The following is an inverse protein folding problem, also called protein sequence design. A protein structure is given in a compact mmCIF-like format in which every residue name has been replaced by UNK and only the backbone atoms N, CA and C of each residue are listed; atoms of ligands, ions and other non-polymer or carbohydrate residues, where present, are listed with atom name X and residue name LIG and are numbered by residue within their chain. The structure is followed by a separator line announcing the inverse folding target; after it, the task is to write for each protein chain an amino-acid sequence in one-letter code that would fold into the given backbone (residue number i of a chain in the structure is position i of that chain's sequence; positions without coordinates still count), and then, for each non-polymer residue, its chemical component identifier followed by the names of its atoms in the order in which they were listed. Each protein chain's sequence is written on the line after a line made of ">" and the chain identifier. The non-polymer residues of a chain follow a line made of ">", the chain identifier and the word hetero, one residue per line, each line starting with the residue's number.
data_IF_512751511113
#
_entry.id   IF_512751511113
#
_cell.length_a   1.000
_cell.length_b   1.000
_cell.length_c   1.000
_cell.angle_alpha   90.00
_cell.angle_beta   90.00
_cell.angle_gamma   90.00
#
_symmetry.space_group_name_H-M   'P 1'
#
loop_
_entity.id
_entity.type
_entity.pdbx_description
1 polymer ?
#
# COMPACT_ATOMS: atom_id res chain seq x y z
N UNK A 1 -40.44 -1.61 -4.32
CA UNK A 1 -39.74 -1.62 -2.94
C UNK A 1 -39.13 -3.02 -2.40
N UNK A 2 -38.14 -3.16 -2.35
CA UNK A 2 -37.04 -4.30 -2.20
C UNK A 2 -36.95 -4.59 -1.44
N UNK A 3 -37.88 -5.70 -0.26
CA UNK A 3 -37.23 -6.01 1.26
C UNK A 3 -35.88 -6.44 1.47
N UNK A 4 -35.10 -5.70 2.00
CA UNK A 4 -34.19 -6.32 2.67
C UNK A 4 -34.29 -7.07 3.76
N UNK A 5 -34.06 -8.50 2.95
CA UNK A 5 -34.76 -9.85 4.13
C UNK A 5 -33.49 -9.57 5.36
N UNK A 6 -33.31 -9.66 6.32
CA UNK A 6 -32.77 -9.47 7.63
C UNK A 6 -31.35 -10.54 7.50
N UNK A 7 -30.45 -9.78 7.58
CA UNK A 7 -28.90 -10.85 7.65
C UNK A 7 -29.30 -11.74 9.22
N UNK A 8 -29.01 -13.09 8.39
CA UNK A 8 -28.86 -14.12 9.56
C UNK A 8 -27.61 -13.82 10.45
N UNK A 9 -27.66 -14.39 11.92
CA UNK A 9 -26.98 -14.20 13.00
C UNK A 9 -25.50 -14.18 12.64
N UNK A 10 -25.27 -15.87 11.54
CA UNK A 10 -24.06 -16.27 11.26
C UNK A 10 -23.41 -16.31 10.16
N UNK A 11 -24.10 -14.33 8.96
CA UNK A 11 -23.90 -13.96 7.79
C UNK A 11 -23.03 -12.86 8.64
N UNK A 12 -23.33 -12.36 10.00
CA UNK A 12 -23.02 -11.25 10.55
C UNK A 12 -21.55 -11.75 10.77
N UNK A 13 -21.21 -12.56 11.60
CA UNK A 13 -20.21 -13.52 12.16
C UNK A 13 -19.02 -13.34 11.17
N UNK A 14 -19.25 -14.14 9.85
CA UNK A 14 -18.73 -14.64 8.54
C UNK A 14 -18.15 -13.06 7.53
N UNK A 15 -19.44 -12.32 8.00
CA UNK A 15 -18.95 -10.62 7.21
C UNK A 15 -17.84 -9.67 7.89
N UNK A 16 -17.73 -10.14 9.56
CA UNK A 16 -16.71 -9.72 10.88
C UNK A 16 -15.20 -10.29 9.75
N UNK A 17 -15.52 -11.49 9.88
CA UNK A 17 -13.88 -12.58 10.11
C UNK A 17 -13.74 -11.94 8.41
N UNK A 18 -14.18 -11.45 7.60
CA UNK A 18 -13.89 -11.43 6.16
C UNK A 18 -13.51 -9.78 6.92
N UNK A 19 -14.35 -9.12 7.12
CA UNK A 19 -13.43 -7.28 7.54
C UNK A 19 -12.19 -7.11 8.21
N UNK A 20 -11.93 -8.78 8.96
CA UNK A 20 -11.12 -8.67 9.98
C UNK A 20 -9.52 -8.84 9.34
N UNK A 21 -10.15 -9.97 8.13
CA UNK A 21 -9.02 -10.71 7.04
C UNK A 21 -8.47 -9.41 6.00
N UNK A 22 -9.13 -8.46 5.81
CA UNK A 22 -8.85 -7.28 4.56
C UNK A 22 -8.78 -6.38 5.49
N UNK A 23 -8.67 -6.08 6.86
CA UNK A 23 -7.80 -5.09 7.46
C UNK A 23 -6.33 -5.66 7.91
N UNK A 24 -5.92 -6.74 8.39
CA UNK A 24 -4.48 -7.65 8.62
C UNK A 24 -4.10 -7.40 7.23
N UNK A 25 -4.48 -7.71 5.72
CA UNK A 25 -3.99 -7.60 4.39
C UNK A 25 -3.49 -5.91 4.22
N UNK A 26 -4.09 -5.38 4.89
CA UNK A 26 -3.82 -3.35 4.83
C UNK A 26 -2.83 -3.25 5.70
N UNK A 27 -2.77 -3.73 7.11
CA UNK A 27 -1.47 -3.27 7.93
C UNK A 27 -0.09 -4.01 6.94
N UNK A 28 -0.66 -4.95 6.53
CA UNK A 28 0.73 -5.83 5.70
C UNK A 28 1.34 -4.55 4.32
N UNK A 29 -0.13 -3.90 3.63
CA UNK A 29 0.48 -3.79 2.84
C UNK A 29 1.13 -2.13 3.65
N UNK A 30 0.51 -1.59 4.21
CA UNK A 30 1.13 -0.68 4.82
C UNK A 30 2.82 -0.92 5.16
N UNK A 31 2.69 -2.14 5.94
CA UNK A 31 4.66 -2.53 6.46
C UNK A 31 5.22 -2.33 5.18
N UNK A 32 4.74 -3.06 3.89
CA UNK A 32 5.56 -3.66 3.03
C UNK A 32 5.98 -2.10 2.11
N UNK A 33 5.11 -1.08 2.33
CA UNK A 33 5.38 0.18 1.71
C UNK A 33 6.18 0.90 2.20
N UNK A 34 6.60 0.79 4.06
CA UNK A 34 7.24 1.53 4.73
C UNK A 34 8.36 1.23 4.29
N UNK A 35 8.60 -0.47 4.48
CA UNK A 35 9.88 -0.91 4.06
C UNK A 35 10.86 -0.66 2.85
N UNK A 36 9.73 -0.42 1.70
CA UNK A 36 10.32 -0.15 0.86
C UNK A 36 10.80 1.59 0.25
N UNK A 37 9.74 1.84 1.11
CA UNK A 37 10.13 3.48 0.77
C UNK A 37 11.27 4.25 1.80
N UNK A 38 11.47 3.53 3.18
CA UNK A 38 12.83 3.42 3.75
C UNK A 38 14.40 2.67 2.72
N UNK A 39 13.76 1.76 2.34
CA UNK A 39 15.07 0.94 1.07
C UNK A 39 15.48 2.41 0.40
N UNK A 40 14.56 3.08 -0.16
CA UNK A 40 14.88 4.20 -1.08
C UNK A 40 15.13 5.76 -0.69
N UNK A 41 15.01 6.04 0.47
CA UNK A 41 15.71 6.85 1.33
C UNK A 41 17.05 6.67 1.53
N UNK A 42 17.42 5.12 2.14
CA UNK A 42 18.58 4.76 2.08
C UNK A 42 19.23 5.20 0.90
N UNK A 43 18.66 4.50 -0.26
CA UNK A 43 19.62 4.89 -1.51
C UNK A 43 19.65 6.42 -1.90
N UNK A 44 18.67 7.07 -1.27
CA UNK A 44 18.84 8.50 -1.71
C UNK A 44 20.27 8.88 -1.00
N UNK A 45 20.53 8.41 0.22
CA UNK A 45 21.80 8.99 1.13
C UNK A 45 22.87 9.06 0.50
N UNK A 46 22.92 7.61 0.25
CA UNK A 46 23.82 6.68 -0.83
C UNK A 46 24.01 7.03 -2.29
N UNK A 47 23.08 8.14 -3.06
CA UNK A 47 23.14 8.60 -3.73
C UNK A 47 23.92 9.91 -3.90
N UNK A 48 23.83 10.59 -2.64
CA UNK A 48 23.92 12.01 -2.04
C UNK A 48 25.48 12.08 -2.41
N UNK A 49 26.04 11.19 -1.37
CA UNK A 49 27.46 11.04 -1.05
C UNK A 49 28.29 10.73 -2.25
N UNK A 50 27.87 9.92 -3.72
CA UNK A 50 28.49 9.89 -4.34
C UNK A 50 29.12 11.16 -5.02
N UNK A 51 30.32 11.27 -5.37
CA UNK A 51 31.68 12.19 -5.44
C UNK A 51 31.61 12.64 -7.11
N UNK A 52 30.67 11.56 -7.84
CA UNK A 52 30.87 12.01 -9.57
C UNK A 52 29.28 12.55 -9.83
N UNK A 53 29.47 13.82 -10.35
CA UNK A 53 28.18 14.58 -9.97
C UNK A 53 26.88 13.75 -11.41
N UNK A 54 27.46 13.73 -12.07
CA UNK A 54 26.41 13.49 -13.54
C UNK A 54 25.65 11.66 -12.75
N UNK A 55 26.66 10.67 -12.71
CA UNK A 55 26.30 9.15 -11.91
C UNK A 55 25.26 9.56 -10.75
N UNK A 56 25.44 10.65 -9.65
CA UNK A 56 24.46 11.15 -8.32
C UNK A 56 23.40 11.30 -9.59
N UNK A 57 23.18 12.22 -10.09
CA UNK A 57 21.85 13.06 -10.60
C UNK A 57 21.41 11.86 -11.95
N UNK A 58 21.70 11.31 -12.26
CA UNK A 58 21.33 9.91 -12.99
C UNK A 58 20.62 8.81 -11.80
N UNK A 59 21.32 8.36 -10.78
CA UNK A 59 21.07 7.47 -9.91
C UNK A 59 20.13 8.28 -8.51
N UNK A 60 19.92 9.80 -8.51
CA UNK A 60 18.85 10.37 -7.91
C UNK A 60 17.61 10.27 -8.30
N UNK A 61 17.78 10.77 -9.78
CA UNK A 61 16.33 10.72 -10.68
C UNK A 61 15.65 9.35 -10.85
N UNK A 62 16.82 8.25 -10.75
CA UNK A 62 15.82 6.97 -10.83
C UNK A 62 15.33 6.65 -9.59
N UNK A 63 15.87 6.85 -8.68
CA UNK A 63 15.36 6.68 -7.01
C UNK A 63 13.92 7.58 -6.75
N UNK A 64 13.90 8.68 -7.43
CA UNK A 64 12.48 9.68 -7.69
C UNK A 64 11.22 8.68 -7.94
N UNK A 65 11.71 8.18 -9.42
CA UNK A 65 11.06 7.74 -9.82
C UNK A 65 10.08 6.70 -9.32
N UNK A 66 11.41 5.50 -8.92
CA UNK A 66 10.90 4.50 -8.08
C UNK A 66 9.54 4.81 -6.73
N UNK A 67 10.11 5.80 -6.21
CA UNK A 67 9.59 6.38 -5.32
C UNK A 67 7.76 6.67 -5.52
N UNK A 68 7.90 7.50 -6.48
CA UNK A 68 6.76 7.72 -7.74
C UNK A 68 5.55 6.25 -7.71
N UNK A 69 6.64 5.62 -7.95
CA UNK A 69 6.09 4.05 -8.88
C UNK A 69 4.78 3.77 -7.72
N UNK A 70 6.02 3.22 -6.40
CA UNK A 70 5.51 2.74 -5.48
C UNK A 70 4.37 3.55 -4.60
N UNK A 71 4.49 4.51 -4.62
CA UNK A 71 3.23 5.24 -3.95
C UNK A 71 2.26 5.17 -4.92
N UNK A 72 2.44 5.02 -6.31
CA UNK A 72 1.12 4.66 -6.86
C UNK A 72 0.67 3.49 -6.71
N UNK A 73 1.33 2.39 -6.67
CA UNK A 73 1.09 0.96 -6.58
C UNK A 73 0.82 0.80 -5.01
N UNK A 74 1.05 1.20 -4.36
CA UNK A 74 0.52 1.47 -2.80
C UNK A 74 -1.12 1.69 -2.90
N UNK A 75 -1.43 3.23 -3.47
CA UNK A 75 -2.59 3.86 -3.21
C UNK A 75 -3.54 2.85 -4.08
N UNK A 76 -3.15 2.08 -5.29
CA UNK A 76 -3.94 1.24 -5.91
C UNK A 76 -4.50 0.49 -4.59
N UNK A 77 -3.41 -0.61 -4.44
CA UNK A 77 -3.44 -2.00 -3.18
C UNK A 77 -4.44 -1.27 -2.08
N UNK A 78 -4.13 -0.22 -1.18
CA UNK A 78 -5.12 0.66 -0.41
C UNK A 78 -6.41 0.54 -0.91
N UNK A 79 -6.49 1.64 -2.20
CA UNK A 79 -7.87 1.69 -2.65
C UNK A 79 -8.76 0.24 -2.95
N UNK A 80 -8.36 -0.56 -3.53
CA UNK A 80 -8.92 -2.06 -3.45
C UNK A 80 -9.81 -2.86 -2.25
N UNK A 81 -8.36 -2.59 -1.12
CA UNK A 81 -9.03 -3.36 0.14
C UNK A 81 -9.89 -2.70 0.95
N UNK A 82 -9.66 -0.90 0.61
CA UNK A 82 -10.73 -0.63 1.02
C UNK A 82 -12.23 -0.92 0.56
N UNK A 83 -12.28 -0.88 -1.04
CA UNK A 83 -13.50 -0.98 -1.87
C UNK A 83 -13.68 -2.64 -1.19
N UNK A 84 -13.28 -3.53 -0.58
CA UNK A 84 -13.11 -4.76 -0.66
C UNK A 84 -14.31 -4.74 0.94
N UNK A 85 -13.47 -3.78 1.71
CA UNK A 85 -13.97 -3.56 2.38
C UNK A 85 -15.66 -2.80 3.09
N UNK A 86 -15.47 -2.20 1.74
CA UNK A 86 -17.14 -1.48 1.70
C UNK A 86 -17.71 -3.10 0.90
N UNK A 87 -17.79 -3.38 0.44
CA UNK A 87 -18.26 -4.22 -0.25
C UNK A 87 -18.91 -5.75 0.54
N UNK A 88 -17.94 -5.73 1.85
CA UNK A 88 -18.52 -7.12 2.55
C UNK A 88 -18.90 -7.12 3.61
#
# INVERSE_FOLDING_TARGET
>A
MATRKPLKPGDMTRRMERVATIHAKLDDERARHRDKMRDLALARTEAEAMDKPAARLARMNRITQQEAAERDRHRRAVARLRERIASA
#
